data_IF_754698983445
#
_entry.id   IF_754698983445
#
_cell.length_a   1.000
_cell.length_b   1.000
_cell.length_c   1.000
_cell.angle_alpha   90.00
_cell.angle_beta   90.00
_cell.angle_gamma   90.00
#
_symmetry.space_group_name_H-M   'P 1'
#
loop_
_entity.id
_entity.type
_entity.pdbx_description
1 polymer ?
#
# COMPACT_ATOMS: atom_id res chain seq x y z
N UNK A 1 -13.65 8.50 -17.08
CA UNK A 1 -14.80 8.58 -15.52
C UNK A 1 -14.08 9.46 -14.73
N UNK A 2 -15.18 10.26 -13.75
CA UNK A 2 -14.40 10.97 -13.02
C UNK A 2 -13.45 10.34 -11.42
N UNK A 3 -12.73 11.33 -11.19
CA UNK A 3 -11.91 10.44 -10.24
C UNK A 3 -12.82 11.09 -8.73
N UNK A 4 -12.35 10.40 -7.52
CA UNK A 4 -13.08 10.78 -6.76
C UNK A 4 -12.13 11.38 -5.88
N UNK A 5 -12.68 12.03 -5.16
CA UNK A 5 -11.98 13.06 -3.97
C UNK A 5 -12.73 13.36 -2.45
N UNK A 6 -11.78 12.46 -1.24
CA UNK A 6 -12.50 12.42 0.20
C UNK A 6 -13.43 14.31 0.32
N UNK A 7 -14.88 13.89 1.12
CA UNK A 7 -15.45 15.16 1.20
C UNK A 7 -15.17 15.65 2.50
N UNK A 8 -14.40 16.86 2.56
CA UNK A 8 -13.60 17.82 3.34
C UNK A 8 -14.57 19.03 3.63
N UNK A 9 -15.03 19.42 4.56
CA UNK A 9 -15.70 20.50 4.87
C UNK A 9 -15.75 21.49 4.36
N UNK A 10 -14.23 22.23 5.11
CA UNK A 10 -13.28 23.24 4.69
C UNK A 10 -11.41 22.98 5.10
N UNK A 11 -11.07 23.42 3.78
CA UNK A 11 -9.52 22.68 3.57
C UNK A 11 -8.56 23.81 3.82
N UNK A 12 -7.80 23.72 5.59
CA UNK A 12 -7.08 24.10 6.21
C UNK A 12 -6.02 23.37 6.30
N UNK A 13 -4.60 23.85 7.30
CA UNK A 13 -3.72 22.91 7.26
C UNK A 13 -4.05 21.71 7.95
N UNK A 14 -4.94 21.85 9.07
CA UNK A 14 -5.47 21.55 9.97
C UNK A 14 -6.18 20.48 9.50
N UNK A 15 -7.09 20.89 8.36
CA UNK A 15 -7.71 19.25 7.82
C UNK A 15 -6.94 18.77 6.78
N UNK A 16 -5.99 18.89 6.48
CA UNK A 16 -4.77 18.34 5.13
C UNK A 16 -4.74 17.38 5.29
N UNK A 17 -4.63 16.65 6.27
CA UNK A 17 -5.01 15.14 6.07
C UNK A 17 -5.86 14.44 5.88
N UNK A 18 -7.30 14.81 5.62
CA UNK A 18 -8.62 14.37 5.36
C UNK A 18 -8.40 14.88 3.84
N UNK A 19 -7.76 15.74 3.22
CA UNK A 19 -8.31 15.96 2.13
C UNK A 19 -6.87 14.82 1.09
N UNK A 20 -7.70 13.65 0.09
CA UNK A 20 -7.19 13.24 -0.84
C UNK A 20 -8.21 13.02 -2.44
N UNK A 21 -7.46 12.88 -3.01
CA UNK A 21 -7.91 12.43 -4.40
C UNK A 21 -7.38 10.83 -5.05
N UNK A 22 -7.90 10.29 -5.60
CA UNK A 22 -7.30 9.24 -6.73
C UNK A 22 -8.57 9.88 -7.76
N UNK A 23 -7.68 8.93 -9.20
CA UNK A 23 -8.43 8.51 -10.73
C UNK A 23 -7.78 8.06 -11.42
N UNK A 24 -8.46 6.64 -11.30
CA UNK A 24 -8.19 5.62 -12.20
C UNK A 24 -8.45 4.47 -10.94
N UNK A 25 -7.76 4.44 -9.99
CA UNK A 25 -7.73 3.73 -8.89
C UNK A 25 -9.14 3.94 -8.18
N UNK A 26 -10.17 4.55 -8.33
CA UNK A 26 -11.65 4.18 -8.37
C UNK A 26 -12.48 3.21 -8.92
N UNK A 27 -12.24 3.20 -10.21
CA UNK A 27 -12.45 1.66 -11.25
C UNK A 27 -12.13 0.85 -10.84
N UNK A 28 -11.01 0.56 -10.34
CA UNK A 28 -10.28 -0.66 -9.70
C UNK A 28 -10.98 -1.46 -8.45
N UNK A 29 -11.00 -0.12 -7.79
CA UNK A 29 -11.77 -0.80 -6.40
C UNK A 29 -13.09 -1.28 -6.89
N UNK A 30 -14.10 -0.71 -7.33
CA UNK A 30 -15.19 -0.73 -7.82
C UNK A 30 -15.28 -2.57 -8.19
N UNK A 31 -13.65 -2.41 -9.42
CA UNK A 31 -13.89 -3.71 -10.08
C UNK A 31 -13.63 -4.70 -9.21
N UNK A 32 -12.57 -4.26 -8.48
CA UNK A 32 -12.36 -6.03 -6.88
C UNK A 32 -13.44 -5.55 -6.40
N UNK A 33 -14.10 -4.94 -5.94
CA UNK A 33 -15.49 -5.18 -4.97
C UNK A 33 -16.63 -5.87 -5.86
N UNK A 34 -16.60 -5.60 -6.98
CA UNK A 34 -17.61 -6.68 -7.92
C UNK A 34 -17.37 -8.18 -8.21
N UNK A 35 -15.77 -8.16 -8.29
CA UNK A 35 -15.08 -9.69 -8.61
C UNK A 35 -15.01 -10.13 -7.47
N UNK A 36 -14.80 -9.91 -6.64
CA UNK A 36 -14.29 -10.32 -4.92
C UNK A 36 -15.75 -10.34 -4.20
N UNK A 37 -17.16 -9.53 -4.48
CA UNK A 37 -18.08 -9.85 -3.58
C UNK A 37 -17.69 -9.07 -2.15
N UNK A 38 -17.15 -8.14 -2.44
CA UNK A 38 -16.48 -7.38 -1.01
C UNK A 38 -17.61 -6.70 -0.33
N UNK A 39 -17.72 -7.06 1.12
CA UNK A 39 -18.72 -6.12 2.00
C UNK A 39 -18.11 -5.27 3.03
N UNK A 40 -18.53 -4.24 3.21
CA UNK A 40 -17.62 -3.30 4.28
C UNK A 40 -19.00 -3.35 5.70
N UNK A 41 -17.55 -2.89 6.55
CA UNK A 41 -16.72 -2.36 6.56
C UNK A 41 -15.06 -3.07 6.16
N UNK A 42 -14.61 -2.61 5.37
CA UNK A 42 -12.99 -3.39 4.26
C UNK A 42 -12.23 -2.00 4.23
N UNK A 43 -11.21 -2.19 4.33
CA UNK A 43 -9.97 -1.55 3.80
C UNK A 43 -9.42 -2.31 2.45
N UNK A 44 -8.98 -1.29 1.08
CA UNK A 44 -8.41 -1.68 -0.03
C UNK A 44 -7.00 -1.16 0.01
N UNK A 45 -6.08 -1.86 -0.04
CA UNK A 45 -4.89 -1.43 -0.27
C UNK A 45 -4.19 -1.56 -1.39
N UNK A 46 -3.88 -0.91 -2.05
CA UNK A 46 -3.72 -0.45 -3.55
C UNK A 46 -1.80 0.15 -3.90
N UNK A 47 -1.07 -0.93 -3.62
CA UNK A 47 0.19 -0.28 -3.70
C UNK A 47 0.57 -0.33 -5.50
N UNK A 48 1.16 0.79 -5.45
CA UNK A 48 1.69 1.66 -7.12
C UNK A 48 2.77 2.40 -6.40
N UNK A 49 2.69 3.33 -8.03
CA UNK A 49 3.79 4.83 -7.67
C UNK A 49 3.19 5.52 -6.58
N UNK A 50 1.63 5.46 -6.12
CA UNK A 50 1.11 6.03 -5.34
C UNK A 50 0.33 5.04 -4.05
N UNK A 51 0.52 4.72 -3.04
CA UNK A 51 -0.10 3.77 -2.04
C UNK A 51 -1.35 4.15 -2.00
N UNK A 52 -2.63 4.06 -2.22
CA UNK A 52 -3.58 4.35 -2.27
C UNK A 52 -4.06 3.04 -1.13
N UNK A 53 -4.73 3.86 0.04
CA UNK A 53 -5.57 2.93 1.04
C UNK A 53 -6.74 4.00 1.28
N UNK A 54 -7.77 2.91 0.69
CA UNK A 54 -9.35 3.00 0.34
C UNK A 54 -10.17 2.26 1.37
N UNK A 55 -11.02 3.37 2.19
CA UNK A 55 -11.89 2.60 3.20
C UNK A 55 -13.46 2.94 2.55
N UNK A 56 -13.90 1.53 2.89
CA UNK A 56 -15.21 1.08 2.11
C UNK A 56 -16.05 1.25 3.63
N UNK A 57 -17.03 1.89 3.36
CA UNK A 57 -18.40 1.73 4.59
C UNK A 57 -19.33 0.56 4.35
N UNK A 58 -20.10 0.11 5.41
CA UNK A 58 -20.96 -0.81 5.55
C UNK A 58 -22.28 -0.91 4.31
N UNK A 59 -21.97 0.38 3.65
CA UNK A 59 -22.79 0.17 2.34
C UNK A 59 -22.21 0.12 0.89
N UNK A 60 -20.96 -0.33 1.14
CA UNK A 60 -19.88 -0.69 -0.07
C UNK A 60 -19.66 0.27 -0.64
N UNK A 61 -20.06 1.64 -0.16
CA UNK A 61 -19.29 2.95 -0.93
C UNK A 61 -17.65 3.32 -0.46
N UNK A 62 -16.99 4.19 -1.57
CA UNK A 62 -15.66 4.37 -1.28
C UNK A 62 -16.23 5.65 -0.36
N UNK A 63 -15.86 5.48 1.05
CA UNK A 63 -16.08 6.52 2.36
C UNK A 63 -15.12 7.30 1.85
N UNK A 64 -13.60 7.57 1.97
CA UNK A 64 -12.57 7.94 1.59
C UNK A 64 -11.50 7.45 0.86
N UNK A 65 -10.15 7.63 1.36
CA UNK A 65 -8.78 7.29 1.22
C UNK A 65 -7.74 8.05 1.52
N UNK A 66 -6.51 7.58 1.76
CA UNK A 66 -5.50 7.93 2.16
C UNK A 66 -4.66 7.63 1.00
N UNK A 67 -3.57 8.21 0.96
CA UNK A 67 -2.48 8.59 -0.22
C UNK A 67 -1.19 8.55 -0.01
N UNK A 68 0.15 7.38 -0.01
CA UNK A 68 1.20 7.60 0.16
C UNK A 68 1.86 7.54 -0.85
N UNK A 69 3.12 8.21 -1.23
CA UNK A 69 4.28 8.20 -2.00
C UNK A 69 5.51 7.02 -2.31
N UNK A 70 5.13 5.60 -1.59
CA UNK A 70 5.98 4.75 -1.41
C UNK A 70 6.58 4.30 -2.76
N UNK A 71 6.27 4.01 -3.53
CA UNK A 71 6.48 3.40 -4.86
C UNK A 71 7.16 4.90 -5.61
N UNK A 72 7.21 6.08 -5.67
CA UNK A 72 7.51 6.60 -6.19
C UNK A 72 9.53 7.42 -5.01
N UNK A 73 8.85 7.25 -4.00
CA UNK A 73 10.06 7.56 -3.01
C UNK A 73 10.89 6.17 -3.07
N UNK A 74 10.66 4.94 -3.41
CA UNK A 74 11.50 3.74 -3.86
C UNK A 74 12.00 4.22 -4.78
N UNK A 75 11.76 4.29 -5.93
CA UNK A 75 12.04 4.78 -7.23
C UNK A 75 13.35 5.65 -6.92
N UNK A 76 13.04 7.02 -6.00
CA UNK A 76 13.99 8.22 -6.23
C UNK A 76 15.32 7.55 -5.11
N UNK A 77 14.86 7.01 -4.07
CA UNK A 77 15.80 6.22 -3.07
C UNK A 77 17.13 5.51 -4.04
N UNK A 78 16.40 4.44 -4.68
CA UNK A 78 17.01 3.43 -5.19
C UNK A 78 17.74 3.90 -6.58
N UNK A 79 17.41 5.19 -6.99
CA UNK A 79 17.86 5.78 -7.82
C UNK A 79 18.67 7.07 -8.89
N UNK A 80 17.99 7.89 -7.64
CA UNK A 80 18.89 8.76 -7.20
C UNK A 80 19.35 9.07 -6.03
N UNK A 81 20.03 8.29 -5.51
CA UNK A 81 20.36 8.74 -4.01
C UNK A 81 21.69 7.71 -3.87
N UNK A 82 22.81 7.71 -2.35
CA UNK A 82 23.47 6.73 -2.64
C UNK A 82 22.86 5.26 -2.43
N UNK A 83 21.74 5.24 -2.15
CA UNK A 83 21.36 3.81 -2.19
C UNK A 83 21.36 3.20 -3.20
N UNK A 84 21.48 3.26 -4.46
CA UNK A 84 21.45 2.94 -5.78
C UNK A 84 22.70 1.72 -5.69
N UNK A 85 24.16 2.44 -5.11
CA UNK A 85 25.02 1.19 -4.93
C UNK A 85 24.89 0.00 -4.22
N UNK A 86 23.53 0.11 -3.39
CA UNK A 86 23.30 -0.95 -2.21
C UNK A 86 22.05 -1.85 -2.70
N UNK A 87 21.77 -1.45 -3.53
CA UNK A 87 20.61 -2.26 -3.90
C UNK A 87 20.22 -2.72 -5.60
N UNK A 88 19.49 -3.81 -6.22
CA UNK A 88 19.37 -4.18 -7.60
C UNK A 88 18.94 -3.30 -8.07
N UNK A 89 18.91 -3.23 -9.35
CA UNK A 89 18.37 -2.68 -10.23
C UNK A 89 16.69 -3.08 -10.27
N UNK A 90 16.60 -4.33 -10.49
CA UNK A 90 15.45 -4.78 -10.28
C UNK A 90 14.50 -4.97 -8.60
N UNK A 91 15.33 -4.46 -7.73
CA UNK A 91 14.71 -4.07 -6.13
C UNK A 91 14.80 -5.66 -5.92
N UNK A 92 13.67 -6.21 -5.40
CA UNK A 92 13.35 -7.54 -5.02
C UNK A 92 13.57 -8.50 -5.85
N UNK A 93 14.43 -9.33 -6.14
CA UNK A 93 14.07 -10.97 -7.02
C UNK A 93 13.23 -11.56 -5.82
N UNK A 94 13.32 -11.54 -4.94
CA UNK A 94 13.06 -12.67 -3.56
C UNK A 94 12.66 -11.80 -2.32
N UNK A 95 11.23 -12.85 -1.95
CA UNK A 95 11.22 -12.02 -1.20
C UNK A 95 11.56 -13.00 0.43
N UNK A 96 12.37 -11.91 1.36
CA UNK A 96 12.93 -12.42 2.47
C UNK A 96 12.09 -12.13 3.63
N UNK A 97 11.62 -12.30 4.30
CA UNK A 97 10.49 -11.87 4.94
C UNK A 97 11.12 -11.40 5.99
N UNK A 98 12.07 -12.31 6.97
CA UNK A 98 13.26 -11.81 7.60
C UNK A 98 13.76 -10.64 7.67
N UNK A 99 14.00 -10.13 6.56
CA UNK A 99 14.84 -8.70 5.86
C UNK A 99 13.46 -7.57 6.45
N UNK A 100 12.39 -8.05 5.61
CA UNK A 100 11.15 -7.00 5.78
C UNK A 100 11.06 -6.96 6.94
N UNK A 101 11.30 -7.68 8.06
CA UNK A 101 10.49 -7.20 9.28
C UNK A 101 12.10 -6.64 10.11
N UNK A 102 12.82 -7.22 10.17
CA UNK A 102 13.90 -6.32 10.46
C UNK A 102 13.65 -4.56 10.02
N UNK A 103 13.45 -4.35 8.92
CA UNK A 103 13.40 -3.38 7.80
C UNK A 103 12.13 -2.54 9.14
N UNK A 104 11.22 -3.08 8.68
CA UNK A 104 9.89 -2.53 9.52
C UNK A 104 10.47 -2.18 10.93
N UNK A 105 11.21 -3.17 12.14
CA UNK A 105 11.76 -2.81 13.34
C UNK A 105 12.97 -1.66 13.58
N UNK A 106 13.24 -1.97 12.63
CA UNK A 106 14.32 -0.36 12.57
C UNK A 106 13.34 0.69 12.20
N UNK A 107 12.40 1.10 11.63
CA UNK A 107 12.14 2.27 11.25
C UNK A 107 11.33 2.86 12.09
N UNK A 108 10.74 1.64 12.90
CA UNK A 108 9.79 2.25 14.14
C UNK A 108 10.53 2.52 15.71
N UNK A 109 11.74 2.26 15.32
CA UNK A 109 12.49 2.72 16.62
C UNK A 109 13.60 4.15 15.80
N UNK A 110 13.98 4.55 14.76
CA UNK A 110 14.92 5.52 14.23
C UNK A 110 14.51 6.54 13.19
N UNK A 111 12.72 6.28 12.32
CA UNK A 111 12.18 6.68 11.69
C UNK A 111 12.47 6.26 10.42
N UNK A 112 12.42 6.86 9.31
CA UNK A 112 12.41 6.13 7.53
C UNK A 112 13.58 6.87 7.23
N UNK A 113 13.98 7.84 7.53
CA UNK A 113 15.28 8.88 6.71
C UNK A 113 16.71 7.65 7.67
N UNK A 114 17.13 7.64 8.75
CA UNK A 114 17.90 6.95 9.30
C UNK A 114 17.89 5.69 8.71
N UNK A 115 16.71 4.47 8.77
CA UNK A 115 16.71 3.53 8.07
C UNK A 115 16.39 3.40 6.82
N UNK A 116 16.40 3.98 5.63
CA UNK A 116 16.84 3.71 4.59
C UNK A 116 18.51 3.96 4.77
N UNK A 117 18.75 5.14 5.11
CA UNK A 117 20.28 5.26 4.97
C UNK A 117 21.19 3.73 5.70
N UNK A 118 20.25 3.33 6.66
CA UNK A 118 21.00 1.74 7.03
C UNK A 118 21.16 0.88 6.00
N UNK A 119 20.06 0.90 4.65
CA UNK A 119 21.06 0.00 3.73
C UNK A 119 22.16 0.16 3.79
N UNK A 120 23.10 1.51 3.28
CA UNK A 120 24.35 1.81 2.80
C UNK A 120 25.10 1.11 3.88
N UNK A 121 24.55 1.45 5.47
CA UNK A 121 25.56 0.94 6.44
C UNK A 121 25.84 -0.81 6.44
N UNK A 122 24.62 -1.23 5.55
CA UNK A 122 24.42 -2.83 5.91
C UNK A 122 25.49 -3.21 4.39
N UNK A 123 25.50 -2.47 3.39
CA UNK A 123 26.46 -3.02 2.63
C UNK A 123 28.15 -2.48 2.88
N UNK A 124 27.83 -1.58 3.43
CA UNK A 124 29.60 -1.14 3.60
C UNK A 124 29.76 -2.15 4.62
N UNK A 125 29.39 -2.50 5.92
CA UNK A 125 29.79 -3.06 7.15
C UNK A 125 29.29 -3.90 7.70
N UNK A 126 28.21 -4.67 7.01
CA UNK A 126 27.64 -5.97 6.85
C UNK A 126 27.71 -6.97 6.07
N UNK A 127 27.73 -8.70 6.31
CA UNK A 127 27.90 -9.70 4.97
C UNK A 127 26.46 -9.59 4.66
N UNK A 128 26.04 -9.15 4.34
CA UNK A 128 24.34 -8.87 3.36
C UNK A 128 24.62 -8.91 1.90
N UNK A 129 23.53 -9.66 1.26
CA UNK A 129 23.15 -9.31 -0.04
C UNK A 129 22.56 -8.00 -0.72
N UNK A 130 21.82 -7.84 -1.71
CA UNK A 130 21.64 -6.49 -2.17
C UNK A 130 20.50 -6.85 -2.34
N UNK A 131 19.74 -8.17 -2.36
CA UNK A 131 18.35 -7.89 -2.46
C UNK A 131 17.38 -8.60 -0.99
N UNK A 132 18.79 -8.78 0.19
CA UNK A 132 18.41 -8.95 1.69
C UNK A 132 18.28 -7.03 1.58
N UNK A 133 18.80 -6.39 1.24
CA UNK A 133 18.95 -4.78 1.58
C UNK A 133 17.68 -3.68 0.98
N UNK A 134 17.21 -4.73 -0.24
CA UNK A 134 15.90 -4.23 -0.39
C UNK A 134 14.59 -4.94 -0.51
N UNK A 135 14.53 -6.12 0.30
CA UNK A 135 13.77 -6.39 1.16
C UNK A 135 13.63 -5.69 2.87
N UNK A 136 14.89 -5.13 3.55
CA UNK A 136 15.14 -4.58 4.20
C UNK A 136 14.57 -2.95 4.00
N UNK A 137 14.97 -2.50 2.98
CA UNK A 137 14.32 -0.96 2.54
C UNK A 137 12.77 -0.94 2.14
N UNK A 138 12.08 -2.20 1.79
CA UNK A 138 10.80 -1.93 1.30
C UNK A 138 10.17 -2.31 3.03
N UNK A 139 10.67 -3.34 3.36
CA UNK A 139 9.85 -3.21 5.25
C UNK A 139 9.83 -1.60 5.99
N UNK A 140 10.81 -1.27 5.78
CA UNK A 140 10.93 0.36 6.30
C UNK A 140 9.79 1.21 5.66
N UNK A 141 9.95 1.05 4.20
CA UNK A 141 8.89 2.08 3.32
C UNK A 141 7.40 1.48 3.69
N UNK A 142 7.53 0.54 3.62
CA UNK A 142 5.66 -0.26 4.02
C UNK A 142 5.81 -0.21 5.74
N UNK A 143 6.33 0.10 6.65
CA UNK A 143 5.91 0.17 7.92
C UNK A 143 5.74 1.53 7.83
N UNK A 144 6.57 2.36 7.33
CA UNK A 144 6.39 3.88 7.08
C UNK A 144 4.19 4.30 6.96
N UNK A 145 4.55 3.97 5.10
CA UNK A 145 2.77 4.13 5.22
C UNK A 145 1.43 3.73 5.92
N UNK A 146 2.12 2.14 6.54
CA UNK A 146 1.22 1.86 7.59
C UNK A 146 1.12 2.20 8.73
N UNK A 147 1.44 3.53 8.98
CA UNK A 147 1.36 4.87 9.82
C UNK A 147 0.17 4.03 11.07
N UNK A 148 0.44 4.56 12.45
CA UNK A 148 0.12 4.41 13.55
C UNK A 148 -1.41 4.60 13.06
N UNK A 149 -2.10 5.45 12.31
CA UNK A 149 -3.48 5.99 12.30
C UNK A 149 -4.05 5.26 11.13
N UNK A 150 -3.47 4.24 9.75
CA UNK A 150 -3.94 3.47 9.18
C UNK A 150 -4.38 2.14 10.22
N UNK A 151 -3.19 1.93 11.24
CA UNK A 151 -3.85 0.65 12.21
C UNK A 151 -4.70 0.72 13.35
N UNK A 152 -5.01 1.98 13.76
CA UNK A 152 -5.75 2.19 14.93
C UNK A 152 -7.42 2.49 14.13
N UNK A 153 -7.80 2.28 12.94
CA UNK A 153 -8.79 2.88 11.70
C UNK A 153 -8.96 1.14 11.45
N UNK A 154 -8.01 0.29 10.89
CA UNK A 154 -8.06 -0.95 10.97
C UNK A 154 -8.40 -2.06 11.99
N UNK A 155 -8.07 -1.80 13.38
CA UNK A 155 -8.44 -2.41 14.92
C UNK A 155 -9.87 -1.83 15.22
N UNK A 156 -10.44 -0.60 15.19
CA UNK A 156 -11.38 -0.04 15.08
C UNK A 156 -12.65 -0.35 14.36
N UNK A 157 -12.54 -0.27 12.82
CA UNK A 157 -13.54 -0.47 12.14
C UNK A 157 -13.52 -1.62 10.82
N UNK A 158 -12.18 -1.37 10.64
CA UNK A 158 -11.73 -1.91 8.79
C UNK A 158 -11.22 -3.19 8.95
N UNK A 159 -11.76 -4.15 9.65
CA UNK A 159 -11.23 -5.81 10.34
C UNK A 159 -11.15 -6.63 8.93
N UNK A 160 -11.88 -6.22 7.53
CA UNK A 160 -11.51 -6.80 6.19
C UNK A 160 -10.42 -5.97 5.57
N UNK A 161 -9.43 -6.51 5.40
CA UNK A 161 -8.22 -5.98 4.52
C UNK A 161 -7.99 -6.75 2.81
N UNK A 162 -7.91 -6.15 1.87
CA UNK A 162 -7.79 -6.66 0.41
C UNK A 162 -6.69 -5.82 0.08
N UNK A 163 -5.53 -6.44 -0.72
CA UNK A 163 -4.54 -5.47 -0.77
C UNK A 163 -4.34 -6.34 -2.38
N UNK A 164 -4.33 -5.67 -3.73
CA UNK A 164 -4.38 -5.77 -4.53
C UNK A 164 -2.62 -5.50 -5.55
N UNK A 165 -2.55 -5.05 -6.77
CA UNK A 165 -1.16 -4.43 -6.96
C UNK A 165 -0.58 -5.68 -7.62
N UNK A 166 0.75 -5.70 -8.34
CA UNK A 166 1.49 -6.65 -8.69
C UNK A 166 2.41 -6.78 -7.79
N UNK A 167 2.95 -8.08 -7.41
CA UNK A 167 3.92 -8.73 -6.42
C UNK A 167 5.09 -8.00 -7.26
N UNK A 168 6.18 -8.15 -5.95
CA UNK A 168 6.27 -7.99 -4.60
C UNK A 168 5.56 -7.49 -3.63
N UNK A 169 5.22 -6.25 -4.40
CA UNK A 169 4.83 -5.11 -3.04
C UNK A 169 3.42 -5.56 -2.29
N UNK A 170 2.34 -6.49 -2.82
CA UNK A 170 1.26 -6.62 -2.16
C UNK A 170 2.03 -7.48 -1.12
N UNK A 171 2.54 -8.77 -1.20
CA UNK A 171 3.13 -9.38 -0.23
C UNK A 171 4.03 -8.91 0.88
N UNK A 172 4.97 -7.54 0.69
CA UNK A 172 5.30 -7.24 1.79
C UNK A 172 4.64 -6.36 2.72
N UNK A 173 3.51 -5.70 1.89
CA UNK A 173 2.09 -5.33 2.89
C UNK A 173 1.73 -6.26 3.94
N UNK A 174 0.85 -7.46 3.12
CA UNK A 174 1.07 -8.58 3.92
C UNK A 174 1.92 -8.53 5.12
N UNK A 175 2.92 -8.81 4.62
CA UNK A 175 4.29 -9.26 5.73
C UNK A 175 4.47 -8.36 6.87
N UNK A 176 4.05 -6.72 6.23
CA UNK A 176 4.45 -5.59 7.50
C UNK A 176 3.07 -5.81 8.66
N UNK A 177 2.05 -6.15 8.11
CA UNK A 177 0.61 -6.15 8.02
C UNK A 177 0.32 -7.22 9.58
N UNK A 178 0.98 -8.12 9.10
CA UNK A 178 1.00 -9.33 10.04
C UNK A 178 1.92 -8.90 11.46
N UNK A 179 2.99 -8.31 11.16
CA UNK A 179 4.21 -8.18 12.11
C UNK A 179 3.71 -6.56 13.15
N UNK A 180 2.80 -5.84 12.51
CA UNK A 180 1.67 -5.06 12.82
C UNK A 180 0.98 -5.23 14.06
N UNK A 181 0.87 -6.84 14.17
CA UNK A 181 -0.23 -7.45 15.05
C UNK A 181 -1.83 -7.64 14.16
N UNK A 182 -1.89 -7.30 13.21
CA UNK A 182 -3.23 -7.58 11.94
C UNK A 182 -3.29 -9.48 12.14
N UNK A 183 -4.51 -9.66 12.17
CA UNK A 183 -4.72 -10.80 12.24
C UNK A 183 -4.65 -10.98 10.73
N UNK A 184 -3.72 -12.23 10.12
CA UNK A 184 -3.83 -12.81 9.25
C UNK A 184 -5.10 -13.36 8.66
N UNK A 185 -5.76 -13.53 9.16
CA UNK A 185 -7.80 -13.88 8.63
C UNK A 185 -8.41 -12.81 8.37
N UNK A 186 -7.48 -11.59 8.87
CA UNK A 186 -8.43 -10.14 8.45
C UNK A 186 -7.72 -9.80 7.27
N UNK A 187 -6.38 -10.25 6.24
CA UNK A 187 -6.25 -9.97 5.14
C UNK A 187 -6.12 -11.30 4.04
N UNK A 188 -6.55 -10.56 2.96
CA UNK A 188 -6.60 -11.26 1.88
C UNK A 188 -5.93 -10.58 0.89
N UNK A 189 -4.67 -11.57 0.03
CA UNK A 189 -4.25 -10.82 -0.81
C UNK A 189 -4.64 -11.54 -2.29
N UNK A 190 -4.89 -10.17 -3.45
CA UNK A 190 -5.80 -10.97 -4.43
C UNK A 190 -4.66 -11.48 -5.23
N UNK A 191 -5.35 -12.20 -6.06
CA UNK A 191 -4.57 -12.77 -7.33
C UNK A 191 -4.10 -11.67 -8.03
N UNK A 192 -3.20 -12.30 -9.05
CA UNK A 192 -3.28 -11.25 -10.11
C UNK A 192 -4.13 -11.10 -11.33
N UNK A 193 -4.46 -12.05 -11.61
CA UNK A 193 -5.58 -12.39 -12.51
C UNK A 193 -7.05 -11.44 -12.20
N UNK A 194 -7.27 -11.03 -10.66
CA UNK A 194 -8.32 -10.00 -10.55
C UNK A 194 -7.41 -8.59 -10.14
N UNK A 195 -6.48 -8.61 -10.00
CA UNK A 195 -5.99 -7.05 -10.32
C UNK A 195 -5.76 -6.62 -11.52
N UNK A 196 -5.43 -7.25 -12.79
CA UNK A 196 -5.40 -7.31 -13.98
C UNK A 196 -6.96 -7.02 -14.76
N UNK A 197 -7.68 -7.31 -14.08
CA UNK A 197 -8.95 -7.43 -14.58
C UNK A 197 -10.13 -6.23 -14.22
N UNK A 198 -9.74 -6.07 -12.92
CA UNK A 198 -10.11 -5.18 -11.93
C UNK A 198 -10.58 -3.86 -12.52
N UNK A 199 -9.74 -3.00 -13.66
CA UNK A 199 -10.22 -1.63 -13.53
C UNK A 199 -10.79 -1.69 -14.96
N UNK A 200 -10.98 -2.63 -16.00
CA UNK A 200 -11.83 -3.34 -16.74
C UNK A 200 -13.17 -4.40 -16.35
N UNK A 201 -13.35 -4.66 -15.38
CA UNK A 201 -14.50 -4.76 -15.02
C UNK A 201 -15.47 -4.06 -14.25
N UNK A 202 -14.21 -3.03 -13.44
CA UNK A 202 -15.41 -1.77 -13.33
C UNK A 202 -15.96 -0.93 -13.80
N UNK A 203 -15.05 -0.29 -15.46
CA UNK A 203 -15.87 0.07 -16.36
C UNK A 203 -16.96 -0.44 -16.62
N UNK A 204 -16.87 -1.90 -17.17
CA UNK A 204 -18.38 -2.52 -17.64
C UNK A 204 -18.98 -2.61 -16.70
N UNK A 205 -18.99 -2.36 -15.33
CA UNK A 205 -19.98 -2.25 -14.27
C UNK A 205 -20.80 -1.22 -14.50
N UNK A 206 -20.19 -0.21 -14.51
CA UNK A 206 -19.98 1.27 -14.51
C UNK A 206 -21.12 1.58 -15.73
N UNK A 207 -20.71 1.08 -16.95
CA UNK A 207 -21.61 1.20 -18.10
C UNK A 207 -22.66 1.04 -18.22
N UNK A 208 -22.73 -0.33 -17.46
CA UNK A 208 -24.09 -1.37 -17.58
C UNK A 208 -25.38 -0.69 -16.66
N UNK A 209 -24.60 0.21 -15.13
CA UNK A 209 -25.32 0.84 -14.41
C UNK A 209 -26.23 2.10 -15.37
N UNK A 210 -25.38 2.85 -16.00
CA UNK A 210 -25.67 3.98 -16.96
C UNK A 210 -26.83 3.44 -18.10
N UNK A 211 -26.87 2.54 -18.71
CA UNK A 211 -27.61 2.05 -19.65
C UNK A 211 -28.84 1.14 -19.44
N UNK A 212 -29.04 0.92 -17.90
CA UNK A 212 -29.67 -0.22 -17.25
C UNK A 212 -30.73 0.81 -16.45
N UNK A 213 -31.08 2.09 -16.86
CA UNK A 213 -31.68 2.70 -16.04
C UNK A 213 -32.29 3.37 -17.38
#
# INVERSE_FOLDING_TARGET
MPGVKNNVCTTTIDSLEQVDVMRGEEVEVFGIMELCKIQGPALMILPGSHTKFVFINEKNEIERCSTTMLGEFLYALTRSTILSDSVPADLISKVEEEYIVLGKKFEEKNGVTKSAFAVRLMDISLNTTPNQRANFLAGVLTSNDIGPKIISEINEQYKRIYIGGSAPLKNIFKTVLENKGIDRRCINVLSDDITDMAASTGVLKLVNHLYNK
#
